data_IF_486604946710
#
_entry.id   IF_486604946710
#
_cell.length_a   1.000
_cell.length_b   1.000
_cell.length_c   1.000
_cell.angle_alpha   90.00
_cell.angle_beta   90.00
_cell.angle_gamma   90.00
#
_symmetry.space_group_name_H-M   'P 1'
#
loop_
_entity.id
_entity.type
_entity.pdbx_description
1 polymer ?
#
# COMPACT_ATOMS: atom_id res chain seq x y z
N UNK A 1 -49.52 21.21 19.55
CA UNK A 1 -49.53 19.67 20.62
C UNK A 1 -49.23 19.05 19.70
N UNK A 2 -47.78 17.89 20.11
CA UNK A 2 -47.52 16.74 19.85
C UNK A 2 -46.39 16.19 20.48
N UNK A 3 -46.21 15.29 21.43
CA UNK A 3 -44.83 14.68 21.90
C UNK A 3 -44.75 13.65 21.28
N UNK A 4 -43.53 12.80 21.51
CA UNK A 4 -43.07 11.32 21.30
C UNK A 4 -43.76 10.69 20.17
N UNK A 5 -42.69 10.39 19.48
CA UNK A 5 -42.46 9.17 18.55
C UNK A 5 -41.08 8.70 19.23
N UNK A 6 -40.60 7.97 19.36
CA UNK A 6 -38.99 7.51 19.10
C UNK A 6 -37.98 8.05 18.47
N UNK A 7 -37.11 8.25 19.76
CA UNK A 7 -36.46 7.76 20.64
C UNK A 7 -35.70 6.38 20.55
N UNK A 8 -35.19 5.55 20.05
CA UNK A 8 -34.95 4.83 19.98
C UNK A 8 -33.71 3.08 19.07
N UNK A 9 -32.70 4.47 18.58
CA UNK A 9 -31.84 3.59 17.89
C UNK A 9 -30.27 4.54 18.45
N UNK A 10 -29.93 5.02 18.83
CA UNK A 10 -28.70 5.80 19.43
C UNK A 10 -28.17 4.88 20.84
N UNK A 11 -28.60 3.75 21.06
CA UNK A 11 -27.80 2.73 21.74
C UNK A 11 -27.87 1.35 21.52
N UNK A 12 -27.08 0.85 20.79
CA UNK A 12 -26.21 -0.44 20.45
C UNK A 12 -25.42 -0.04 20.37
N UNK A 13 -24.18 -1.35 20.45
CA UNK A 13 -22.37 -1.34 20.22
C UNK A 13 -21.61 0.03 20.75
N UNK A 14 -22.17 0.59 21.57
CA UNK A 14 -20.58 0.91 22.73
C UNK A 14 -20.70 -0.26 23.92
N UNK A 15 -19.28 -0.48 24.24
CA UNK A 15 -19.20 -1.17 25.63
C UNK A 15 -19.73 -2.64 26.04
N UNK A 16 -19.14 -3.43 25.43
CA UNK A 16 -18.63 -4.55 25.91
C UNK A 16 -17.37 -5.22 24.91
N UNK A 17 -16.20 -5.55 26.16
CA UNK A 17 -15.13 -6.49 25.75
C UNK A 17 -13.73 -5.33 25.32
N UNK A 18 -13.10 -5.32 26.80
CA UNK A 18 -12.06 -5.10 27.23
C UNK A 18 -10.90 -6.36 27.43
N UNK A 19 -10.89 -6.67 25.83
CA UNK A 19 -10.19 -8.02 25.65
C UNK A 19 -9.57 -7.90 24.29
N UNK A 20 -8.26 -8.42 24.47
CA UNK A 20 -7.64 -8.45 23.07
C UNK A 20 -7.89 -8.86 21.75
N UNK A 21 -8.22 -7.26 20.74
CA UNK A 21 -8.85 -6.59 19.77
C UNK A 21 -7.61 -7.92 18.27
N UNK A 22 -8.21 -8.97 18.75
CA UNK A 22 -7.26 -9.65 17.21
C UNK A 22 -7.65 -8.76 16.27
N UNK A 23 -7.16 -8.30 15.05
CA UNK A 23 -7.20 -7.68 14.21
C UNK A 23 -8.24 -8.79 13.19
N UNK A 24 -9.48 -8.25 12.64
CA UNK A 24 -10.62 -9.12 11.62
C UNK A 24 -9.64 -9.81 10.53
N UNK A 25 -9.33 -10.58 10.29
CA UNK A 25 -8.30 -11.48 9.04
C UNK A 25 -8.99 -10.81 7.77
N UNK A 26 -7.92 -10.51 7.32
CA UNK A 26 -8.41 -9.56 5.80
C UNK A 26 -8.36 -10.90 4.84
N UNK A 27 -9.05 -10.55 3.76
CA UNK A 27 -9.02 -11.39 2.69
C UNK A 27 -7.79 -11.82 2.21
N UNK A 28 -7.99 -13.07 1.26
CA UNK A 28 -6.50 -13.29 0.56
C UNK A 28 -7.03 -12.77 -1.28
N UNK A 29 -7.83 -12.40 -1.20
CA UNK A 29 -7.68 -11.37 -2.19
C UNK A 29 -6.70 -10.00 -2.21
N UNK A 30 -6.23 -9.81 -2.43
CA UNK A 30 -5.00 -8.49 -2.52
C UNK A 30 -5.90 -7.04 -2.87
N UNK A 31 -6.88 -7.19 -3.62
CA UNK A 31 -7.77 -6.24 -3.82
C UNK A 31 -8.64 -5.61 -2.76
N UNK A 32 -9.59 -6.30 -2.35
CA UNK A 32 -10.66 -6.75 -1.42
C UNK A 32 -9.81 -5.90 0.22
N UNK A 33 -8.33 -6.92 0.08
CA UNK A 33 -7.94 -5.96 1.37
C UNK A 33 -7.28 -5.06 1.39
N UNK A 34 -7.04 -4.97 0.16
CA UNK A 34 -6.11 -3.21 -0.31
C UNK A 34 -7.57 -1.88 0.11
N UNK A 35 -8.46 -2.30 -0.58
CA UNK A 35 -9.96 -1.95 -0.06
C UNK A 35 -10.07 -1.30 0.86
N UNK A 36 -10.06 -2.47 1.79
CA UNK A 36 -10.15 -2.44 3.62
C UNK A 36 -9.40 -1.37 4.21
N UNK A 37 -7.89 -1.32 3.91
CA UNK A 37 -6.79 -0.68 4.34
C UNK A 37 -6.90 0.64 3.59
N UNK A 38 -6.85 1.11 2.30
CA UNK A 38 -7.27 2.17 2.30
C UNK A 38 -8.56 3.14 2.34
N UNK A 39 -9.54 2.36 2.93
CA UNK A 39 -11.02 2.71 3.25
C UNK A 39 -10.54 3.01 5.58
N UNK A 40 -9.52 2.40 5.93
CA UNK A 40 -9.26 2.01 7.32
C UNK A 40 -8.19 3.17 7.66
N UNK A 41 -7.39 3.75 6.58
CA UNK A 41 -6.39 4.74 7.03
C UNK A 41 -6.94 6.05 6.67
N UNK A 42 -8.45 6.47 6.90
CA UNK A 42 -8.99 7.53 7.57
C UNK A 42 -9.07 7.49 8.54
N UNK A 43 -9.39 6.52 9.38
CA UNK A 43 -9.59 6.62 11.24
C UNK A 43 -8.77 7.18 11.84
N UNK A 44 -9.58 7.45 12.84
CA UNK A 44 -8.25 8.03 13.84
C UNK A 44 -7.13 7.10 14.84
N UNK A 45 -6.24 7.30 14.96
CA UNK A 45 -5.23 7.02 15.28
C UNK A 45 -4.71 7.11 16.73
N UNK A 46 -4.57 6.51 17.57
CA UNK A 46 -4.18 6.19 18.56
C UNK A 46 -2.56 6.66 19.01
N UNK A 47 -1.78 7.89 19.62
CA UNK A 47 -0.46 8.46 19.45
C UNK A 47 0.14 7.29 19.88
N UNK A 48 0.15 6.42 20.58
CA UNK A 48 0.75 5.38 20.77
C UNK A 48 1.15 4.49 19.88
N UNK A 49 0.06 4.16 19.09
CA UNK A 49 0.05 3.17 17.75
C UNK A 49 0.67 3.80 16.74
N UNK A 50 0.78 5.39 16.42
CA UNK A 50 1.70 6.21 15.97
C UNK A 50 3.03 6.15 16.16
N UNK A 51 3.15 6.12 17.47
CA UNK A 51 4.74 6.21 18.52
C UNK A 51 5.29 5.34 17.95
N UNK A 52 5.02 3.72 17.92
CA UNK A 52 4.81 2.56 17.98
C UNK A 52 5.46 2.21 16.59
N UNK A 53 4.76 2.95 15.63
CA UNK A 53 4.85 2.71 14.32
C UNK A 53 5.82 3.67 13.35
N UNK A 54 6.50 4.62 14.42
CA UNK A 54 7.58 5.54 13.93
C UNK A 54 8.57 4.96 14.38
N UNK A 55 8.60 4.03 15.41
CA UNK A 55 9.76 3.17 16.21
C UNK A 55 10.18 2.16 15.50
N UNK A 56 9.11 1.65 14.24
CA UNK A 56 9.07 0.31 13.43
C UNK A 56 9.77 1.34 12.85
N UNK A 57 9.52 2.42 12.27
CA UNK A 57 9.98 3.04 10.92
C UNK A 57 11.91 3.41 10.91
N UNK A 58 11.97 4.03 12.47
CA UNK A 58 13.59 4.00 12.84
C UNK A 58 14.41 2.90 12.83
N UNK A 59 14.24 2.06 12.85
CA UNK A 59 14.55 0.44 12.93
C UNK A 59 14.68 0.23 11.58
N UNK A 60 14.15 -0.02 10.54
CA UNK A 60 13.86 -0.63 9.36
C UNK A 60 14.78 0.58 8.21
N UNK A 61 14.62 2.02 8.78
CA UNK A 61 15.51 2.98 8.05
C UNK A 61 16.64 3.16 7.88
N UNK A 62 18.00 2.11 7.93
CA UNK A 62 18.84 2.46 7.83
C UNK A 62 19.13 1.05 6.36
N UNK A 63 18.40 -0.18 6.70
CA UNK A 63 17.89 -1.01 5.49
C UNK A 63 17.64 -0.36 4.61
N UNK A 64 16.51 0.29 4.21
CA UNK A 64 16.10 0.58 3.48
C UNK A 64 16.95 1.85 2.69
N UNK A 65 17.41 2.61 3.64
CA UNK A 65 18.16 3.44 2.73
C UNK A 65 19.98 2.69 2.11
N UNK A 66 19.78 1.83 2.88
CA UNK A 66 21.22 0.95 2.09
C UNK A 66 20.45 -0.29 0.56
N UNK A 67 18.90 0.06 0.29
CA UNK A 67 18.81 -0.68 -0.67
C UNK A 67 18.01 0.06 -1.54
N UNK A 68 17.69 1.09 -1.21
CA UNK A 68 16.77 2.45 -1.96
C UNK A 68 16.91 2.11 -3.10
N UNK A 69 18.13 2.64 -4.16
CA UNK A 69 17.90 2.37 -5.22
C UNK A 69 17.75 1.16 -6.04
N UNK A 70 18.36 -0.08 -5.30
CA UNK A 70 17.43 -1.44 -5.95
C UNK A 70 16.09 -1.47 -6.00
N UNK A 71 15.70 -0.69 -5.02
CA UNK A 71 14.65 -1.03 -4.95
C UNK A 71 13.64 -0.07 -6.17
N UNK A 72 14.36 0.79 -6.00
CA UNK A 72 13.80 1.83 -7.20
C UNK A 72 13.80 1.31 -8.62
N UNK A 73 14.93 0.31 -9.06
CA UNK A 73 14.50 -0.59 -10.05
C UNK A 73 13.54 -1.78 -9.98
N UNK A 74 13.29 -2.07 -8.70
CA UNK A 74 12.40 -3.46 -8.12
C UNK A 74 11.01 -2.93 -8.59
N UNK A 75 10.58 -1.57 -8.38
CA UNK A 75 9.29 -1.38 -8.12
C UNK A 75 9.34 -0.79 -10.44
N UNK A 76 10.69 0.01 -10.35
CA UNK A 76 10.32 -0.27 -12.40
C UNK A 76 9.74 -0.92 -12.91
N UNK A 77 10.95 -2.17 -12.99
CA UNK A 77 10.57 -3.64 -13.51
C UNK A 77 9.69 -4.65 -13.25
N UNK A 78 8.87 -4.45 -12.05
CA UNK A 78 7.95 -5.23 -11.76
C UNK A 78 6.59 -4.12 -12.31
N UNK A 79 7.02 -3.09 -12.93
CA UNK A 79 5.97 -1.75 -13.60
C UNK A 79 6.17 -2.67 -15.38
N UNK A 80 7.65 -2.88 -15.68
CA UNK A 80 8.52 -3.69 -17.03
C UNK A 80 8.08 -4.78 -17.22
N UNK A 81 7.15 -5.61 -16.24
CA UNK A 81 7.10 -7.14 -16.18
C UNK A 81 8.68 -7.85 -16.81
N UNK A 82 9.00 -7.17 -15.78
CA UNK A 82 10.57 -8.24 -16.04
C UNK A 82 11.12 -9.33 -15.11
N UNK A 83 11.08 -10.34 -15.11
CA UNK A 83 11.62 -11.73 -14.21
C UNK A 83 12.68 -11.05 -13.37
N UNK A 84 12.71 -10.67 -11.43
CA UNK A 84 13.78 -10.84 -11.14
C UNK A 84 14.72 -11.68 -10.68
N UNK A 85 15.65 -11.67 -10.55
CA UNK A 85 16.92 -12.45 -10.13
C UNK A 85 18.10 -11.41 -9.23
N UNK A 86 19.01 -12.21 -8.25
CA UNK A 86 20.14 -12.24 -7.70
C UNK A 86 20.07 -11.13 -6.25
N UNK A 87 20.77 -10.40 -6.27
CA UNK A 87 21.03 -9.61 -5.02
C UNK A 87 19.60 -8.90 -4.64
N UNK A 88 18.90 -8.18 -5.37
CA UNK A 88 17.53 -7.69 -5.20
C UNK A 88 16.72 -8.31 -4.23
N UNK A 89 16.24 -9.63 -4.49
CA UNK A 89 15.01 -10.60 -4.07
C UNK A 89 15.75 -10.52 -2.88
N UNK A 90 16.86 -10.45 -2.57
CA UNK A 90 17.38 -11.41 -1.05
C UNK A 90 17.87 -10.26 0.02
N UNK A 91 18.12 -8.68 -1.01
CA UNK A 91 17.48 -7.45 -0.16
C UNK A 91 16.37 -7.16 0.04
N UNK A 92 15.07 -7.37 -0.86
CA UNK A 92 13.62 -7.49 -0.38
C UNK A 92 13.17 -8.10 1.11
N UNK A 93 13.86 -9.51 0.50
CA UNK A 93 13.57 -11.07 1.58
C UNK A 93 14.06 -10.49 2.82
N UNK A 94 15.56 -9.78 3.30
CA UNK A 94 16.18 -9.54 4.27
C UNK A 94 15.44 -8.22 5.08
N UNK A 95 14.89 -7.55 4.09
CA UNK A 95 13.70 -6.31 4.58
C UNK A 95 12.68 -6.88 5.14
N UNK A 96 12.12 -7.65 4.92
CA UNK A 96 10.80 -8.34 5.18
C UNK A 96 10.81 -8.78 6.20
N UNK A 97 11.70 -10.07 6.78
CA UNK A 97 12.12 -10.30 7.51
C UNK A 97 12.79 -9.78 9.02
N UNK A 98 13.28 -8.60 8.58
CA UNK A 98 13.69 -7.36 9.64
C UNK A 98 12.20 -6.56 9.82
N UNK A 99 11.48 -6.23 8.67
CA UNK A 99 10.24 -5.38 9.41
C UNK A 99 9.24 -6.69 10.34
N UNK A 100 9.06 -7.30 9.89
CA UNK A 100 8.19 -8.45 10.51
C UNK A 100 8.75 -8.31 11.93
N UNK A 101 9.76 -9.13 12.37
CA UNK A 101 10.51 -8.58 13.96
C UNK A 101 10.34 -7.85 14.45
N UNK A 102 10.95 -6.30 13.56
CA UNK A 102 10.30 -4.76 14.20
C UNK A 102 8.22 -4.79 14.76
N UNK A 103 7.72 -5.16 13.99
CA UNK A 103 6.18 -5.36 14.10
C UNK A 103 5.44 -6.12 15.12
N UNK A 104 6.20 -7.44 14.63
CA UNK A 104 5.99 -7.87 16.29
C UNK A 104 7.17 -7.90 17.64
N UNK A 105 7.78 -6.91 17.56
CA UNK A 105 8.35 -6.61 18.92
C UNK A 105 7.79 -4.98 18.85
N UNK A 106 7.12 -4.53 18.17
CA UNK A 106 6.13 -3.60 18.37
C UNK A 106 4.54 -4.14 18.66
N UNK A 107 4.51 -5.00 18.62
CA UNK A 107 2.85 -5.38 18.79
C UNK A 107 2.13 -4.66 17.69
N UNK A 108 2.69 -4.55 16.20
CA UNK A 108 1.71 -3.91 15.21
C UNK A 108 1.42 -5.33 14.26
N UNK A 109 1.01 -5.27 13.43
CA UNK A 109 0.76 -6.74 12.39
C UNK A 109 0.68 -5.61 11.13
N UNK A 110 1.55 -6.53 10.05
CA UNK A 110 1.46 -5.93 8.68
C UNK A 110 0.93 -4.85 7.87
N UNK A 111 -0.43 -5.19 8.45
CA UNK A 111 -1.62 -4.84 7.94
C UNK A 111 -1.79 -3.36 8.49
N UNK A 112 -1.31 -3.00 10.22
CA UNK A 112 -0.85 -1.65 10.00
C UNK A 112 -0.24 -0.81 9.69
N UNK A 113 1.14 -1.76 9.52
CA UNK A 113 1.92 -1.44 8.72
C UNK A 113 1.83 -0.53 7.27
N UNK A 114 1.17 -1.52 6.49
CA UNK A 114 0.59 -1.00 5.58
C UNK A 114 -0.51 0.17 5.59
N UNK A 115 -1.33 0.27 6.58
CA UNK A 115 -1.97 1.36 6.74
C UNK A 115 -2.01 2.51 7.15
N UNK A 116 -0.95 2.55 7.91
CA UNK A 116 -0.05 3.63 8.85
C UNK A 116 0.46 4.38 7.69
N UNK A 117 1.44 3.16 6.94
CA UNK A 117 2.33 3.88 6.00
C UNK A 117 1.50 4.60 5.12
N UNK A 118 0.26 4.04 4.26
CA UNK A 118 -1.16 4.80 3.52
C UNK A 118 -1.82 6.22 4.19
N UNK A 119 -1.63 6.35 5.73
CA UNK A 119 -2.44 7.40 6.20
C UNK A 119 -0.96 8.53 6.24
N UNK A 120 0.44 8.14 7.05
CA UNK A 120 1.24 9.45 7.24
C UNK A 120 1.85 9.85 5.98
N UNK A 121 2.26 8.94 5.29
CA UNK A 121 3.08 9.21 4.34
C UNK A 121 2.66 9.04 2.91
N UNK A 122 1.97 8.00 2.70
CA UNK A 122 0.92 8.26 1.18
C UNK A 122 0.06 9.55 1.68
N UNK A 123 -0.71 10.24 2.30
CA UNK A 123 -1.84 10.88 2.33
C UNK A 123 -1.15 12.16 3.21
N UNK A 124 -0.86 12.57 4.23
CA UNK A 124 -1.01 13.55 4.96
C UNK A 124 0.49 14.25 4.59
N UNK A 125 1.96 13.35 4.62
CA UNK A 125 3.30 13.88 3.94
C UNK A 125 3.09 14.30 2.60
N UNK A 126 2.20 13.86 1.65
CA UNK A 126 2.05 14.32 0.49
C UNK A 126 1.19 15.74 0.47
N UNK A 127 0.26 15.35 1.31
CA UNK A 127 -0.61 17.05 1.28
C UNK A 127 -0.09 18.50 2.02
N UNK A 128 0.77 17.81 2.89
CA UNK A 128 1.67 19.15 3.72
C UNK A 128 2.61 19.39 3.15
N UNK A 129 3.42 18.73 2.73
CA UNK A 129 4.97 19.23 1.78
C UNK A 129 4.85 20.24 0.75
N UNK A 130 3.57 20.19 0.02
CA UNK A 130 3.52 21.24 -1.05
C UNK A 130 4.08 20.92 -2.65
N UNK A 131 5.19 20.37 -2.48
CA UNK A 131 6.11 19.54 -3.36
C UNK A 131 5.12 18.56 -4.67
N UNK A 132 5.03 18.82 -5.81
CA UNK A 132 4.85 17.68 -6.59
C UNK A 132 5.09 16.24 -6.05
N UNK A 133 4.61 15.25 -5.92
CA UNK A 133 4.45 13.92 -5.26
C UNK A 133 5.19 13.10 -6.54
N UNK A 134 6.17 12.58 -6.19
CA UNK A 134 6.96 11.37 -7.29
C UNK A 134 5.96 10.65 -7.81
N UNK A 135 4.81 10.13 -7.18
CA UNK A 135 4.03 9.65 -7.66
C UNK A 135 3.01 9.68 -9.01
N UNK A 136 2.99 10.91 -8.88
CA UNK A 136 2.54 11.72 -9.76
C UNK A 136 2.98 11.25 -11.53
N UNK A 137 3.73 11.91 -11.32
CA UNK A 137 5.04 11.08 -12.58
C UNK A 137 4.66 9.58 -13.17
N UNK A 138 4.83 9.05 -12.09
CA UNK A 138 4.59 7.28 -11.75
C UNK A 138 3.39 7.37 -12.59
N UNK A 139 2.09 7.77 -11.83
CA UNK A 139 0.92 7.54 -12.52
C UNK A 139 0.22 7.73 -13.74
N UNK A 140 1.09 8.73 -13.93
CA UNK A 140 0.71 9.73 -15.53
C UNK A 140 1.95 8.57 -16.69
N UNK A 141 2.96 8.18 -16.28
CA UNK A 141 3.59 7.31 -17.24
C UNK A 141 3.00 5.68 -16.85
N UNK A 142 2.22 4.92 -15.98
CA UNK A 142 1.27 4.02 -15.83
C UNK A 142 -0.04 4.49 -16.88
N UNK A 143 -0.70 5.78 -16.81
CA UNK A 143 -2.17 5.97 -17.55
C UNK A 143 -1.39 5.84 -18.98
N UNK A 144 -0.44 5.88 -19.45
CA UNK A 144 0.14 6.31 -20.58
C UNK A 144 0.42 5.08 -21.40
N UNK A 145 1.20 4.05 -20.58
CA UNK A 145 1.31 2.78 -20.56
C UNK A 145 -0.15 1.85 -20.98
N UNK A 146 -1.13 2.57 -19.85
CA UNK A 146 -2.05 1.12 -19.95
C UNK A 146 -2.90 1.73 -21.45
N UNK A 147 -2.97 3.20 -22.08
CA UNK A 147 -4.26 3.45 -22.99
C UNK A 147 -3.27 3.18 -23.99
N UNK A 148 -1.51 2.65 -23.88
CA UNK A 148 -1.08 2.44 -25.14
C UNK A 148 -1.33 1.00 -25.40
N UNK A 149 -1.37 0.24 -24.44
CA UNK A 149 -1.38 -1.58 -24.11
C UNK A 149 -3.16 -1.33 -24.72
N UNK A 150 -3.63 -1.00 -24.01
CA UNK A 150 -5.31 -1.54 -24.14
C UNK A 150 -5.37 -0.81 -25.97
N UNK A 151 -5.01 0.17 -26.67
CA UNK A 151 -5.21 0.34 -28.48
C UNK A 151 -4.10 -0.64 -28.76
N UNK A 152 -3.17 -0.52 -28.26
CA UNK A 152 -2.41 -2.31 -29.36
C UNK A 152 -3.61 -3.69 -29.21
N UNK A 153 -3.67 -3.77 -28.29
CA UNK A 153 -4.82 -5.43 -27.92
C UNK A 153 -5.70 -4.55 -29.05
N UNK A 154 -6.43 -3.62 -28.88
CA UNK A 154 -8.22 -3.62 -29.96
C UNK A 154 -7.35 -3.73 -31.51
N UNK A 155 -6.45 -2.50 -31.46
CA UNK A 155 -6.36 -2.13 -32.87
C UNK A 155 -5.41 -2.89 -34.35
N UNK A 156 -4.58 -3.50 -33.24
CA UNK A 156 -3.37 -4.74 -33.49
C UNK A 156 -3.08 -5.69 -32.72
N UNK A 157 -3.91 -6.38 -32.37
CA UNK A 157 -3.75 -7.47 -31.23
C UNK A 157 -2.32 -8.77 -31.63
N UNK A 158 -1.26 -9.09 -31.07
CA UNK A 158 -0.26 -10.04 -31.33
C UNK A 158 -1.47 -11.53 -32.08
N UNK A 159 -0.59 -11.72 -33.30
CA UNK A 159 -1.28 -12.72 -33.85
C UNK A 159 -0.98 -14.28 -33.09
N UNK A 160 0.16 -14.19 -31.99
CA UNK A 160 0.79 -15.44 -32.01
C UNK A 160 -0.13 -15.40 -30.23
N UNK A 161 -0.92 -16.38 -29.68
CA UNK A 161 -1.63 -16.10 -28.32
C UNK A 161 -1.38 -16.04 -27.09
N UNK A 162 0.14 -16.35 -27.30
CA UNK A 162 0.74 -16.17 -26.05
C UNK A 162 1.78 -14.94 -25.90
N UNK A 163 2.14 -14.29 -26.68
CA UNK A 163 2.23 -12.42 -27.10
C UNK A 163 1.32 -11.65 -26.68
N UNK A 164 0.04 -12.05 -26.77
CA UNK A 164 -1.44 -11.42 -26.74
C UNK A 164 -1.63 -11.57 -25.07
N UNK A 165 -1.51 -13.26 -24.87
CA UNK A 165 -1.38 -13.02 -23.35
C UNK A 165 -0.49 -12.49 -22.55
N UNK A 166 0.87 -12.25 -22.78
CA UNK A 166 1.49 -11.49 -22.08
C UNK A 166 1.26 -10.12 -22.15
N UNK A 167 0.72 -9.58 -23.13
CA UNK A 167 0.42 -8.43 -22.82
C UNK A 167 -0.99 -8.00 -22.53
N UNK A 168 -2.37 -9.07 -21.86
CA UNK A 168 -2.96 -8.88 -21.51
C UNK A 168 -2.38 -8.96 -19.82
N UNK A 169 -1.23 -9.30 -19.68
CA UNK A 169 -1.34 -9.57 -18.41
C UNK A 169 -0.81 -8.51 -18.31
N UNK A 170 0.39 -7.85 -18.99
CA UNK A 170 0.90 -6.21 -18.54
C UNK A 170 -0.11 -5.58 -18.53
N UNK A 171 -1.26 -5.44 -19.07
CA UNK A 171 -2.08 -4.45 -19.35
C UNK A 171 -2.68 -4.47 -17.27
N UNK A 172 -3.02 -5.92 -16.73
CA UNK A 172 -3.67 -5.79 -15.76
C UNK A 172 -2.80 -5.63 -14.33
N UNK A 173 -1.45 -5.75 -15.03
CA UNK A 173 0.05 -5.60 -13.93
C UNK A 173 -0.42 -3.47 -14.44
N UNK A 174 -0.33 -3.59 -15.52
CA UNK A 174 -0.51 -1.99 -14.94
C UNK A 174 -1.45 -1.09 -14.13
N UNK A 175 -2.81 -1.58 -14.96
CA UNK A 175 -3.77 -1.61 -14.27
C UNK A 175 -4.08 -1.85 -12.66
N UNK A 176 -3.05 -2.92 -12.32
CA UNK A 176 -3.21 -3.02 -10.21
C UNK A 176 -2.32 -1.85 -10.24
N UNK A 177 -1.19 -1.34 -10.58
CA UNK A 177 -0.26 -0.70 -9.84
C UNK A 177 -1.13 0.97 -9.99
N UNK A 178 -1.59 1.46 -11.11
CA UNK A 178 -2.39 2.84 -11.29
C UNK A 178 -3.35 2.49 -10.12
N UNK A 179 -4.12 1.38 -9.55
CA UNK A 179 -4.92 1.27 -8.52
C UNK A 179 -4.57 1.41 -7.38
N UNK A 180 -2.73 1.76 -7.11
CA UNK A 180 -1.78 2.05 -5.95
C UNK A 180 -1.27 3.43 -6.24
N UNK A 181 -0.88 3.74 -7.21
CA UNK A 181 -0.15 5.31 -7.00
C UNK A 181 -0.84 6.20 -7.62
N UNK A 182 -1.92 6.20 -8.41
CA UNK A 182 -3.20 6.94 -8.86
C UNK A 182 -4.01 7.75 -7.51
N UNK A 183 -3.97 7.44 -6.34
CA UNK A 183 -4.74 7.67 -5.19
C UNK A 183 -3.89 8.69 -3.91
N UNK A 184 -2.56 8.53 -4.64
CA UNK A 184 -1.19 9.35 -3.92
C UNK A 184 -1.32 10.65 -4.74
N UNK A 185 -0.69 9.79 -6.20
CA UNK A 185 -0.33 11.27 -7.67
C UNK A 185 -1.71 12.58 -7.29
N UNK A 186 -2.68 12.08 -7.00
CA UNK A 186 -4.20 12.49 -7.33
C UNK A 186 -4.44 13.62 -6.46
N UNK A 187 -4.03 13.70 -5.04
CA UNK A 187 -4.56 14.19 -3.77
C UNK A 187 -5.02 15.24 -4.23
N UNK A 188 -6.33 15.80 -3.48
CA UNK A 188 -6.68 17.39 -3.40
C UNK A 188 -5.97 17.65 -1.77
N UNK A 189 -5.06 18.19 -1.38
CA UNK A 189 -4.01 18.63 -0.34
C UNK A 189 -5.27 19.20 1.01
N UNK A 190 -6.44 20.13 0.44
CA UNK A 190 -7.08 20.19 1.54
C UNK A 190 -8.32 19.62 2.08
N UNK A 191 -8.84 18.85 0.74
CA UNK A 191 -9.66 17.63 1.13
C UNK A 191 -9.02 16.72 1.60
N UNK A 192 -7.74 15.93 1.44
CA UNK A 192 -6.77 15.44 2.38
C UNK A 192 -6.82 15.75 3.63
N UNK A 193 -6.44 16.75 3.94
CA UNK A 193 -6.11 17.08 5.18
C UNK A 193 -7.62 17.46 5.99
N UNK A 194 -8.97 17.60 5.91
CA UNK A 194 -10.07 18.07 6.34
C UNK A 194 -10.61 15.93 6.51
N UNK A 195 -10.13 15.35 5.29
CA UNK A 195 -10.55 13.88 5.97
C UNK A 195 -9.63 13.34 6.79
N UNK A 196 -8.81 13.62 7.13
CA UNK A 196 -7.75 12.86 8.60
C UNK A 196 -8.83 13.56 9.96
N UNK A 197 -8.93 12.43 10.56
CA UNK A 197 -8.74 13.01 12.03
C UNK A 197 -8.22 13.99 12.67
N UNK A 198 -9.01 15.21 13.80
CA UNK A 198 -8.02 16.00 14.08
C UNK A 198 -7.27 16.17 15.26
N UNK A 199 -7.07 15.51 15.97
CA UNK A 199 -6.31 14.81 16.87
C UNK A 199 -4.94 14.14 16.22
N UNK A 200 -5.29 12.98 15.79
CA UNK A 200 -4.24 12.43 14.80
C UNK A 200 -3.21 12.92 14.02
N UNK A 201 -4.07 14.01 13.45
CA UNK A 201 -3.67 15.51 12.09
C UNK A 201 -2.93 16.00 13.44
N UNK A 202 -2.94 16.82 14.39
CA UNK A 202 -2.55 17.22 15.45
C UNK A 202 -1.18 16.66 15.56
N UNK A 203 -1.45 15.24 15.74
CA UNK A 203 0.17 14.41 16.41
C UNK A 203 1.18 14.79 15.43
N UNK A 204 0.68 14.26 14.07
CA UNK A 204 1.42 14.32 12.84
C UNK A 204 2.59 15.56 12.41
N UNK A 205 1.78 16.95 12.80
CA UNK A 205 2.32 18.02 12.89
C UNK A 205 3.53 18.24 13.42
N UNK A 206 2.82 17.71 15.03
CA UNK A 206 3.74 17.50 16.00
C UNK A 206 5.10 17.18 16.05
N UNK A 207 5.09 15.86 15.39
CA UNK A 207 5.75 14.95 14.83
C UNK A 207 6.55 14.95 13.36
N UNK A 208 6.63 16.12 12.66
CA UNK A 208 6.52 16.11 11.02
C UNK A 208 8.42 16.35 10.98
N UNK A 209 9.11 16.85 11.78
CA UNK A 209 10.52 16.66 11.32
C UNK A 209 10.89 15.12 11.49
N UNK A 210 10.46 14.40 12.09
CA UNK A 210 10.77 13.20 12.75
C UNK A 210 10.31 11.96 11.06
N UNK A 211 8.98 12.28 10.82
CA UNK A 211 8.05 11.95 9.97
C UNK A 211 8.97 12.20 8.47
N UNK A 212 9.60 13.59 8.40
CA UNK A 212 10.18 14.00 6.76
C UNK A 212 11.42 13.17 6.64
N UNK A 213 12.11 12.85 8.42
CA UNK A 213 13.62 12.13 7.87
C UNK A 213 13.22 11.03 7.65
N UNK A 214 11.97 10.14 7.58
CA UNK A 214 11.63 8.72 7.92
C UNK A 214 10.63 8.27 6.18
N UNK A 215 10.73 9.31 5.40
CA UNK A 215 9.97 9.19 4.33
C UNK A 215 10.39 8.40 3.02
N UNK A 216 10.42 7.13 2.78
CA UNK A 216 10.68 6.79 1.34
C UNK A 216 10.60 6.64 0.25
N UNK A 217 10.02 7.99 -0.49
CA UNK A 217 9.43 8.41 -1.22
C UNK A 217 8.26 7.30 -2.35
N UNK A 218 8.56 6.42 -3.24
CA UNK A 218 7.86 6.24 -4.37
C UNK A 218 7.57 4.60 -3.33
N UNK A 219 8.58 4.23 -2.40
CA UNK A 219 8.18 2.74 -1.59
C UNK A 219 6.52 3.06 -0.43
N UNK A 220 6.52 4.60 0.18
CA UNK A 220 6.00 4.58 0.83
C UNK A 220 3.95 4.17 -0.09
N UNK A 221 4.09 4.27 -1.77
CA UNK A 221 2.56 3.78 -2.33
C UNK A 221 2.91 2.61 -2.94
N UNK A 222 4.26 2.01 -2.81
CA UNK A 222 4.08 1.07 -3.90
C UNK A 222 4.00 -0.31 -2.91
N UNK A 223 2.99 -1.83 -2.97
CA UNK A 223 2.92 -2.44 -2.87
C UNK A 223 4.45 -2.92 -2.16
N UNK A 224 5.27 -3.89 -1.40
CA UNK A 224 5.83 -4.79 -1.30
C UNK A 224 5.41 -6.30 -1.93
N UNK A 225 5.98 -7.19 -2.58
CA UNK A 225 6.42 -7.95 -3.21
C UNK A 225 5.61 -8.96 -2.03
N UNK A 226 4.78 -9.56 -2.60
CA UNK A 226 3.95 -10.73 -2.13
C UNK A 226 5.13 -11.98 -2.68
N UNK A 227 5.30 -12.74 -1.65
CA UNK A 227 5.77 -14.26 -2.63
C UNK A 227 4.31 -14.72 -3.37
N UNK A 228 4.64 -14.52 -4.63
CA UNK A 228 2.91 -15.73 -5.16
C UNK A 228 3.60 -16.65 -4.80
N UNK A 229 2.66 -18.24 -4.73
CA UNK A 229 2.26 -19.30 -4.30
C UNK A 229 3.63 -19.40 -5.62
N UNK A 230 4.18 -20.17 -5.85
CA UNK A 230 5.23 -20.49 -7.13
C UNK A 230 3.80 -21.81 -8.03
N UNK A 231 3.71 -21.03 -9.14
CA UNK A 231 2.70 -22.04 -9.68
C UNK A 231 3.30 -23.66 -9.43
N UNK A 232 2.79 -24.93 -9.04
CA UNK A 232 3.15 -26.06 -9.06
C UNK A 232 3.49 -26.82 -9.99
N UNK A 233 4.40 -27.62 -10.32
CA UNK A 233 4.86 -28.28 -11.44
C UNK A 233 3.42 -28.69 -11.89
N UNK A 234 3.19 -28.70 -13.43
CA UNK A 234 2.26 -29.73 -14.00
C UNK A 234 2.37 -31.05 -13.09
N UNK A 235 1.18 -31.89 -12.63
CA UNK A 235 1.37 -33.13 -12.42
C UNK A 235 2.12 -34.11 -13.29
N UNK A 236 2.83 -34.52 -13.46
CA UNK A 236 3.59 -35.27 -14.37
C UNK A 236 3.04 -36.32 -14.53
N UNK A 237 2.83 -36.86 -15.89
CA UNK A 237 1.35 -37.90 -16.44
C UNK A 237 2.21 -39.28 -15.94
N UNK A 238 2.18 -39.76 -14.74
CA UNK A 238 2.55 -41.07 -14.63
C UNK A 238 2.42 -42.05 -15.74
N UNK A 239 2.05 -42.02 -16.60
CA UNK A 239 1.46 -43.49 -17.57
C UNK A 239 2.48 -44.64 -16.59
N UNK A 240 1.18 -45.80 -16.79
CA UNK A 240 1.74 -47.07 -16.36
C UNK A 240 0.55 -47.89 -16.57
#
# INVERSE_FOLDING_TARGET
>A
MRRAFVTALVAALALTGCAGAGSPSLPDDDTARREILLRRAWGPEPPDVLERYLAVREQIAPRFRKYETGLTQMALREASSRAMFGKAVLGAALMRKDLDRALEQAGLTFADWERLTILVYGRWLRAVRGTDPPERRVARILQELEVAIARHLENAPPADPDERRALEDRLASVRHQLRFTAPFALLDPERTLAAIDPDTRRWLEEHRERIESLDFGVFDTMAPPRDRPRPAPPAGDTGA
#
